data_IF_329427884633
#
_entry.id   IF_329427884633
#
_cell.length_a   1.000
_cell.length_b   1.000
_cell.length_c   1.000
_cell.angle_alpha   90.00
_cell.angle_beta   90.00
_cell.angle_gamma   90.00
#
_symmetry.space_group_name_H-M   'P 1'
#
loop_
_entity.id
_entity.type
_entity.pdbx_description
1 polymer ?
#
# COMPACT_ATOMS: atom_id res chain seq x y z
N UNK A 1 2.58 -6.36 18.85
CA UNK A 1 2.10 -6.13 17.52
C UNK A 1 2.76 -6.87 16.98
N UNK A 2 2.38 -7.48 16.09
CA UNK A 2 3.07 -8.32 14.71
C UNK A 2 3.12 -7.24 13.32
N UNK A 3 4.46 -6.81 13.00
CA UNK A 3 5.10 -6.36 11.81
C UNK A 3 5.57 -7.09 10.89
N UNK A 4 5.26 -6.79 9.44
CA UNK A 4 5.48 -7.36 7.92
C UNK A 4 7.10 -6.29 8.44
N UNK A 5 8.31 -6.66 7.45
CA UNK A 5 9.83 -5.30 7.64
C UNK A 5 9.42 -6.41 6.16
N UNK A 6 9.81 -5.12 5.42
CA UNK A 6 10.19 -5.51 3.51
C UNK A 6 11.59 -6.10 3.53
N UNK A 7 10.92 -7.27 2.89
CA UNK A 7 12.52 -7.91 2.54
C UNK A 7 13.24 -7.00 1.14
N UNK A 8 14.18 -5.77 1.47
CA UNK A 8 14.34 -5.57 0.27
C UNK A 8 15.67 -4.93 0.76
N UNK A 9 16.85 -4.47 -0.15
CA UNK A 9 18.30 -3.87 0.27
C UNK A 9 17.98 -2.36 -0.11
N UNK A 10 16.86 -1.98 0.98
CA UNK A 10 16.52 -0.51 1.27
C UNK A 10 17.86 0.46 2.06
N UNK A 11 18.26 1.69 1.87
CA UNK A 11 19.26 2.10 2.57
C UNK A 11 18.90 2.17 4.13
N UNK A 12 19.78 1.99 4.88
CA UNK A 12 19.48 1.86 6.55
C UNK A 12 18.78 3.49 7.16
N UNK A 13 18.84 4.25 6.14
CA UNK A 13 17.73 5.54 6.70
C UNK A 13 16.95 5.46 6.28
N UNK A 14 16.54 4.35 5.61
CA UNK A 14 14.69 4.58 5.39
C UNK A 14 14.36 3.10 6.07
N UNK A 15 13.13 3.76 6.67
CA UNK A 15 12.57 2.74 7.63
C UNK A 15 11.43 2.54 7.10
N UNK A 16 10.54 1.30 7.00
CA UNK A 16 9.55 0.87 6.45
C UNK A 16 8.75 -0.69 7.11
N UNK A 17 7.51 -0.51 7.00
CA UNK A 17 6.50 -1.79 7.81
C UNK A 17 5.45 -1.88 7.20
N UNK A 18 4.78 -3.31 6.68
CA UNK A 18 3.28 -3.09 7.25
C UNK A 18 2.59 -3.61 8.57
N UNK A 19 1.10 -3.04 8.73
CA UNK A 19 0.83 -3.68 9.87
C UNK A 19 -0.21 -5.14 9.84
N UNK A 20 0.09 -5.88 10.40
CA UNK A 20 -1.09 -7.32 10.54
C UNK A 20 -2.55 -6.38 11.32
N UNK A 21 -3.58 -7.48 11.04
CA UNK A 21 -4.65 -7.17 12.16
C UNK A 21 -4.22 -7.44 13.81
N UNK A 22 -3.49 -7.56 14.09
CA UNK A 22 -3.03 -8.38 15.51
C UNK A 22 -2.51 -7.29 16.25
N UNK A 23 -2.99 -7.08 17.46
CA UNK A 23 -2.54 -6.26 18.79
C UNK A 23 -2.88 -5.18 18.99
N UNK A 24 -4.10 -4.52 18.27
CA UNK A 24 -5.09 -3.47 18.79
C UNK A 24 -5.62 -3.32 19.73
N UNK A 25 -7.00 -2.68 19.91
CA UNK A 25 -8.41 -2.91 20.67
C UNK A 25 -9.38 -2.80 20.04
N UNK A 26 -9.64 -2.81 18.88
CA UNK A 26 -11.15 -3.18 18.13
C UNK A 26 -11.37 -4.03 18.35
N UNK A 27 -12.99 -4.63 18.18
CA UNK A 27 -13.66 -5.62 18.48
C UNK A 27 -14.60 -6.31 17.35
N UNK A 28 -15.20 -7.12 17.31
CA UNK A 28 -15.61 -7.84 16.39
C UNK A 28 -15.05 -7.66 14.40
N UNK A 29 -16.25 -7.13 13.41
CA UNK A 29 -15.37 -7.41 12.19
C UNK A 29 -13.97 -6.53 11.83
N UNK A 30 -13.77 -5.80 13.12
CA UNK A 30 -12.69 -4.67 13.26
C UNK A 30 -11.28 -5.27 14.02
N UNK A 31 -11.69 -6.34 14.71
CA UNK A 31 -10.77 -7.28 15.94
C UNK A 31 -9.09 -7.43 15.07
N UNK A 32 -8.03 -6.55 15.28
CA UNK A 32 -7.67 -6.24 16.38
C UNK A 32 -7.11 -5.00 16.17
N UNK A 33 -6.58 -4.73 15.46
CA UNK A 33 -5.28 -3.48 14.92
C UNK A 33 -6.17 -2.61 13.45
N UNK A 34 -7.35 -2.19 14.05
CA UNK A 34 -7.58 -1.77 12.59
C UNK A 34 -7.18 0.07 12.87
N UNK A 35 -7.02 0.42 12.08
CA UNK A 35 -5.86 1.84 11.72
C UNK A 35 -7.51 2.86 11.10
N UNK A 36 -8.55 2.05 9.85
CA UNK A 36 -9.24 2.97 9.21
C UNK A 36 -10.58 3.80 10.43
N UNK A 37 -10.61 5.06 10.13
CA UNK A 37 -11.32 5.86 10.91
C UNK A 37 -12.82 6.16 9.89
N UNK A 38 -13.01 5.72 8.95
CA UNK A 38 -13.92 5.65 7.69
C UNK A 38 -14.87 3.96 7.26
N UNK A 39 -14.34 3.17 8.19
CA UNK A 39 -14.99 1.53 8.06
C UNK A 39 -16.24 1.71 9.27
N UNK A 40 -16.66 2.20 9.52
CA UNK A 40 -17.63 2.44 10.92
C UNK A 40 -17.00 1.34 12.35
N UNK A 41 -15.93 1.45 12.18
CA UNK A 41 -15.56 0.84 13.44
C UNK A 41 -16.01 2.14 14.35
N UNK A 42 -15.51 1.87 16.24
CA UNK A 42 -15.73 3.03 17.25
C UNK A 42 -13.76 3.92 17.08
N UNK A 43 -14.79 4.68 16.95
CA UNK A 43 -13.23 6.30 17.05
C UNK A 43 -12.63 6.27 17.54
N UNK A 44 -12.40 5.77 19.22
CA UNK A 44 -11.76 5.65 20.24
C UNK A 44 -10.74 4.58 19.96
N UNK A 45 -11.61 3.37 19.85
CA UNK A 45 -10.57 2.30 19.47
C UNK A 45 -9.87 3.02 18.10
N UNK A 46 -9.86 2.97 17.03
CA UNK A 46 -9.38 3.56 16.01
C UNK A 46 -8.27 4.56 15.92
N UNK A 47 -8.43 5.35 17.32
CA UNK A 47 -7.35 6.73 17.96
C UNK A 47 -6.35 6.03 18.30
N UNK A 48 -6.88 4.80 19.74
CA UNK A 48 -5.89 3.85 20.55
C UNK A 48 -5.01 2.93 19.48
N UNK A 49 -5.48 2.64 18.26
CA UNK A 49 -4.63 1.96 17.33
C UNK A 49 -3.55 2.45 17.26
N UNK A 50 -4.15 3.67 16.57
CA UNK A 50 -2.76 4.52 15.80
C UNK A 50 -1.66 5.19 16.64
N UNK A 51 -1.97 5.30 18.44
CA UNK A 51 -1.63 5.38 19.27
C UNK A 51 -0.67 4.37 19.62
N UNK A 52 -1.27 3.07 19.77
CA UNK A 52 -0.52 1.47 19.78
C UNK A 52 0.87 1.75 18.69
N UNK A 53 0.04 2.24 17.31
CA UNK A 53 0.99 1.94 16.31
C UNK A 53 2.40 3.31 16.22
N UNK A 54 2.30 4.26 16.58
CA UNK A 54 2.97 5.29 16.67
C UNK A 54 3.83 5.28 18.23
N UNK A 55 3.59 4.24 19.55
CA UNK A 55 4.25 4.30 20.40
C UNK A 55 5.28 2.96 20.10
N UNK A 56 4.69 1.97 19.43
CA UNK A 56 5.38 0.58 19.03
C UNK A 56 6.46 0.91 18.26
N UNK A 57 6.48 1.62 17.02
CA UNK A 57 8.05 2.05 16.18
C UNK A 57 8.04 2.83 16.63
N UNK A 58 8.12 3.51 17.77
CA UNK A 58 8.87 4.97 17.98
C UNK A 58 8.70 6.13 16.59
N UNK A 59 7.77 6.33 15.73
CA UNK A 59 7.78 6.94 14.81
C UNK A 59 7.75 8.68 15.35
N UNK A 60 8.59 8.99 14.17
CA UNK A 60 9.18 10.52 15.03
C UNK A 60 7.91 11.65 14.59
N UNK A 61 6.81 11.06 14.12
CA UNK A 61 6.04 12.15 13.63
C UNK A 61 4.81 11.38 13.59
N UNK A 62 3.27 11.38 13.65
CA UNK A 62 2.32 10.96 13.20
C UNK A 62 2.42 10.92 11.69
N UNK A 63 1.74 9.79 11.15
CA UNK A 63 1.69 9.79 9.62
C UNK A 63 0.55 10.33 9.18
N UNK A 64 1.24 10.54 7.69
CA UNK A 64 -0.07 11.50 6.71
C UNK A 64 -0.73 10.01 5.99
N UNK A 65 -1.63 10.14 7.46
CA UNK A 65 -3.01 9.59 6.32
C UNK A 65 -3.99 10.25 5.33
N UNK A 66 -4.42 9.62 4.52
CA UNK A 66 -4.76 10.30 3.05
C UNK A 66 -6.55 10.07 3.10
N UNK A 67 -7.22 10.40 2.31
CA UNK A 67 -8.48 10.18 1.77
C UNK A 67 -8.46 9.46 0.24
N UNK A 68 -8.08 8.40 0.58
CA UNK A 68 -8.17 7.43 -0.51
C UNK A 68 -9.17 7.42 -1.03
N UNK A 69 -9.20 7.58 -2.62
CA UNK A 69 -10.37 7.54 -3.67
C UNK A 69 -9.95 6.53 -4.31
N UNK A 70 -8.92 5.74 -4.86
CA UNK A 70 -8.77 5.17 -5.72
C UNK A 70 -8.28 5.15 -6.81
N UNK A 71 -8.12 6.58 -7.52
CA UNK A 71 -7.03 7.76 -7.74
C UNK A 71 -5.98 7.53 -8.38
N UNK A 72 -4.80 8.23 -8.87
CA UNK A 72 -3.55 8.94 -8.81
C UNK A 72 -2.88 9.67 -8.71
N UNK A 73 -3.48 10.32 -7.70
CA UNK A 73 -2.94 11.58 -7.14
C UNK A 73 -1.99 11.62 -5.96
N UNK A 74 -0.89 12.21 -6.04
CA UNK A 74 0.36 12.27 -4.82
C UNK A 74 0.20 13.35 -4.05
N UNK A 75 0.26 13.20 -2.81
CA UNK A 75 0.40 14.58 -2.02
C UNK A 75 1.71 14.04 -0.82
N UNK A 76 2.06 15.45 -1.03
CA UNK A 76 3.37 15.93 -0.03
C UNK A 76 3.34 15.83 0.91
N UNK A 77 4.12 14.65 1.85
CA UNK A 77 3.72 14.26 3.14
C UNK A 77 4.57 15.35 3.90
N UNK A 78 5.16 16.26 3.92
CA UNK A 78 5.78 17.58 4.64
C UNK A 78 4.81 18.59 4.91
N UNK A 79 3.92 18.38 3.99
CA UNK A 79 2.72 19.63 3.71
C UNK A 79 1.67 19.14 4.13
N UNK A 80 1.24 18.84 6.09
CA UNK A 80 0.08 18.29 6.41
C UNK A 80 -0.76 19.39 5.91
N UNK A 81 -1.85 19.21 5.09
CA UNK A 81 -3.34 19.98 4.71
C UNK A 81 -4.33 19.73 5.92
N UNK A 82 -4.88 20.75 5.52
CA UNK A 82 -6.33 20.53 6.44
C UNK A 82 -7.22 20.88 5.50
N UNK A 83 -8.39 20.28 5.14
CA UNK A 83 -8.65 18.94 5.09
C UNK A 83 -7.55 17.94 4.31
N UNK A 84 -7.72 16.88 5.29
CA UNK A 84 -6.62 15.56 4.72
C UNK A 84 -6.76 15.53 3.37
N UNK A 85 -5.52 15.79 2.96
CA UNK A 85 -5.68 15.75 1.30
C UNK A 85 -6.61 14.15 0.50
N UNK A 86 -7.32 14.32 -0.82
CA UNK A 86 -7.49 13.60 -0.90
C UNK A 86 -6.11 13.00 -2.77
N UNK A 87 -5.90 11.86 -2.17
CA UNK A 87 -4.58 11.21 -2.81
C UNK A 87 -4.21 10.13 -2.47
N UNK A 88 -4.16 8.81 -3.36
CA UNK A 88 -3.67 7.68 -3.32
C UNK A 88 -2.10 7.29 -3.18
N UNK A 89 -1.15 8.30 -3.05
CA UNK A 89 0.00 8.19 -2.87
C UNK A 89 0.47 9.37 -2.16
N UNK A 90 1.48 8.83 -1.05
CA UNK A 90 2.26 10.40 -0.89
C UNK A 90 3.86 9.89 -0.36
N UNK A 91 4.50 11.11 -1.02
CA UNK A 91 6.17 11.53 -0.95
C UNK A 91 6.34 12.07 0.07
N UNK A 92 7.51 11.43 0.76
CA UNK A 92 8.31 12.40 1.66
C UNK A 92 9.91 12.61 1.24
N UNK A 93 10.56 13.75 1.12
CA UNK A 93 12.27 13.93 1.05
C UNK A 93 12.39 14.61 2.58
N UNK A 94 11.96 14.60 3.54
CA UNK A 94 12.08 15.08 4.61
C UNK A 94 12.36 13.93 5.49
N UNK A 95 13.48 13.58 6.48
CA UNK A 95 13.81 13.00 7.69
C UNK A 95 12.46 13.28 8.82
N UNK A 96 11.99 11.91 9.58
CA UNK A 96 11.10 12.10 10.53
C UNK A 96 9.76 12.52 9.76
N UNK A 97 9.44 12.67 8.67
CA UNK A 97 8.29 12.39 7.68
C UNK A 97 7.87 11.16 7.69
N UNK A 98 6.62 10.30 7.51
CA UNK A 98 5.80 9.34 7.91
C UNK A 98 4.83 9.29 6.33
N UNK A 99 5.22 8.71 5.94
CA UNK A 99 4.05 8.05 4.66
C UNK A 99 3.53 6.79 4.99
N UNK A 100 2.40 6.94 4.92
CA UNK A 100 1.36 5.89 5.24
C UNK A 100 0.07 5.65 3.96
N UNK A 101 -0.12 4.48 3.89
CA UNK A 101 -1.36 3.99 3.13
C UNK A 101 -2.28 2.83 3.68
N UNK A 102 -3.86 2.65 3.34
CA UNK A 102 -4.09 2.29 4.13
C UNK A 102 -4.99 0.99 3.25
N UNK A 103 -4.83 -0.42 3.64
CA UNK A 103 -5.19 -1.38 2.66
C UNK A 103 -6.25 -2.40 3.41
N UNK A 104 -6.97 -3.29 2.68
CA UNK A 104 -7.97 -4.35 2.78
C UNK A 104 -7.39 -4.99 1.43
N UNK A 105 -6.96 -5.49 1.02
CA UNK A 105 -7.15 -6.28 -0.27
C UNK A 105 -6.29 -5.62 -1.50
N UNK A 106 -6.53 -3.92 -1.75
CA UNK A 106 -5.47 -3.02 -2.59
C UNK A 106 -4.18 -3.50 -2.52
N UNK A 107 -3.53 -3.14 -3.14
CA UNK A 107 -1.97 -3.74 -3.37
C UNK A 107 -1.17 -2.15 -2.53
N UNK A 108 -0.11 -2.42 -1.50
CA UNK A 108 0.15 -1.26 -0.87
C UNK A 108 1.56 -1.30 -1.84
N UNK A 109 2.41 -0.46 -1.96
CA UNK A 109 3.32 -0.06 -2.72
C UNK A 109 4.55 1.18 -1.66
N UNK A 110 5.66 0.30 -1.30
CA UNK A 110 6.52 1.43 -0.78
C UNK A 110 7.78 1.71 -1.55
N UNK A 111 8.15 2.64 -1.91
CA UNK A 111 9.14 3.27 -2.81
C UNK A 111 9.96 3.74 -2.22
N UNK A 112 11.89 3.62 -2.05
CA UNK A 112 12.37 4.52 -1.82
C UNK A 112 13.30 4.69 -2.94
N UNK A 113 14.45 5.88 -3.20
CA UNK A 113 15.58 5.86 -4.00
C UNK A 113 16.93 5.24 -3.40
N UNK A 114 18.27 4.90 -3.87
CA UNK A 114 19.06 4.03 -3.70
C UNK A 114 19.67 4.66 -2.65
N UNK A 115 19.88 5.91 -2.38
CA UNK A 115 20.31 7.16 -1.49
C UNK A 115 19.55 7.21 -0.25
N UNK A 116 18.52 7.04 0.57
CA UNK A 116 17.60 6.78 0.88
C UNK A 116 17.33 8.38 1.50
N UNK A 117 16.99 9.11 0.22
CA UNK A 117 16.89 10.85 0.45
C UNK A 117 15.14 11.09 0.27
N UNK A 118 14.37 9.56 -0.42
CA UNK A 118 13.31 9.92 -0.78
C UNK A 118 12.57 8.29 -0.25
N UNK A 119 10.76 9.10 -0.07
CA UNK A 119 10.55 7.54 -0.16
C UNK A 119 8.98 7.87 -0.24
N UNK A 120 8.19 6.87 -0.71
CA UNK A 120 6.86 7.57 -1.15
C UNK A 120 5.84 5.78 -0.62
N UNK A 121 4.38 6.39 -0.27
CA UNK A 121 3.47 4.80 0.08
C UNK A 121 2.34 5.26 -0.75
N UNK A 122 2.18 4.12 -1.12
CA UNK A 122 1.18 4.15 -2.62
C UNK A 122 0.10 3.16 -2.87
N UNK A 123 -0.62 3.68 -2.73
CA UNK A 123 -2.11 3.29 -2.59
C UNK A 123 -2.43 2.71 -3.97
N UNK A 124 -2.51 1.16 -4.32
CA UNK A 124 -2.54 1.04 -5.72
C UNK A 124 -4.23 -0.43 -5.54
N UNK A 125 -5.71 0.46 -5.81
CA UNK A 125 -6.34 -0.72 -5.93
C UNK A 125 -6.62 -0.68 -7.72
N UNK A 126 -7.05 -1.35 -8.22
CA UNK A 126 -6.87 -1.78 -9.53
C UNK A 126 -7.46 -0.71 -10.36
N UNK A 127 -8.47 0.51 -9.52
CA UNK A 127 -8.32 2.04 -10.40
C UNK A 127 -7.29 2.48 -10.61
N UNK A 128 -6.83 3.05 -9.53
CA UNK A 128 -5.81 3.78 -9.29
C UNK A 128 -4.51 2.95 -10.24
N UNK A 129 -4.46 1.89 -10.03
CA UNK A 129 -3.15 0.75 -11.01
C UNK A 129 -3.24 0.89 -12.22
N UNK A 130 -4.32 0.71 -12.77
CA UNK A 130 -5.16 1.27 -14.18
C UNK A 130 -4.46 2.85 -14.60
N UNK A 131 -5.07 3.51 -13.66
CA UNK A 131 -5.16 5.06 -14.35
C UNK A 131 -3.79 5.90 -13.57
N UNK A 132 -3.21 4.83 -13.37
CA UNK A 132 -1.70 5.62 -13.64
C UNK A 132 -0.93 6.08 -11.92
N UNK A 133 -1.51 5.50 -11.21
CA UNK A 133 -0.92 5.76 -9.42
C UNK A 133 0.47 5.48 -9.31
N UNK A 134 1.15 4.49 -9.85
CA UNK A 134 2.44 4.17 -10.22
C UNK A 134 3.70 4.90 -10.51
N UNK A 135 2.80 5.13 -11.91
CA UNK A 135 3.29 6.46 -12.98
C UNK A 135 3.62 7.78 -12.38
N UNK A 136 2.35 8.34 -11.40
CA UNK A 136 1.92 9.59 -10.91
C UNK A 136 3.63 9.69 -9.69
N UNK A 137 3.83 7.75 -9.01
CA UNK A 137 4.49 8.26 -7.97
C UNK A 137 6.33 8.09 -8.31
N UNK A 138 6.14 7.56 -8.78
CA UNK A 138 7.81 7.45 -9.74
C UNK A 138 8.55 9.00 -9.76
N UNK A 139 7.22 9.79 -10.76
CA UNK A 139 7.52 10.72 -11.71
C UNK A 139 7.74 11.61 -10.26
N UNK A 140 6.66 11.56 -8.94
CA UNK A 140 6.67 12.47 -7.94
C UNK A 140 8.51 12.50 -7.24
N UNK A 141 8.77 11.14 -7.33
CA UNK A 141 9.97 10.98 -7.05
C UNK A 141 10.88 11.93 -7.38
N UNK A 142 11.32 11.89 -8.45
CA UNK A 142 12.13 13.14 -8.89
C UNK A 142 13.52 11.88 -9.26
N UNK A 143 13.96 11.08 -8.87
CA UNK A 143 14.88 10.24 -9.46
C UNK A 143 14.87 9.55 -10.51
N UNK A 144 15.81 9.37 -11.29
CA UNK A 144 16.00 7.94 -12.09
C UNK A 144 15.70 6.56 -11.95
N UNK A 145 14.51 6.12 -12.45
CA UNK A 145 13.67 5.14 -12.32
C UNK A 145 14.18 3.50 -11.75
N UNK A 146 15.69 3.49 -12.16
CA UNK A 146 16.36 2.31 -12.19
C UNK A 146 16.72 2.47 -10.95
N UNK A 147 17.07 3.77 -10.13
CA UNK A 147 17.77 4.20 -8.58
C UNK A 147 16.26 3.98 -7.61
N UNK A 148 15.22 3.30 -7.89
CA UNK A 148 14.47 3.06 -7.04
C UNK A 148 14.01 1.64 -6.67
N UNK A 149 13.93 1.73 -5.27
CA UNK A 149 13.47 0.38 -4.65
C UNK A 149 11.85 -0.11 -4.58
N UNK A 150 11.57 -0.55 -5.17
CA UNK A 150 9.94 -1.06 -4.72
C UNK A 150 9.99 -2.31 -3.97
N UNK A 151 9.17 -1.90 -2.98
CA UNK A 151 8.70 -3.50 -2.21
C UNK A 151 7.10 -3.27 -2.24
N UNK A 152 6.42 -4.66 -2.65
CA UNK A 152 4.66 -4.36 -2.65
C UNK A 152 4.34 -5.86 -1.24
N UNK A 153 3.97 -5.15 -0.50
CA UNK A 153 3.36 -5.64 0.48
C UNK A 153 2.05 -6.50 0.17
N UNK A 154 1.21 -6.62 1.12
CA UNK A 154 0.16 -7.98 1.34
C UNK A 154 -0.77 -7.36 0.64
N UNK A 155 -1.67 -7.78 -0.51
CA UNK A 155 -2.73 -7.61 -1.03
C UNK A 155 -3.68 -8.88 -1.49
N UNK A 156 -4.63 -9.09 -2.15
CA UNK A 156 -5.40 -9.85 -2.31
C UNK A 156 -4.71 -10.45 -3.42
N UNK A 157 -4.12 -11.93 -3.32
CA UNK A 157 -3.42 -12.74 -3.94
C UNK A 157 -4.06 -13.13 -5.57
N UNK A 158 -3.47 -13.36 -6.44
CA UNK A 158 -4.07 -13.97 -7.88
C UNK A 158 -4.87 -15.54 -8.31
N UNK A 159 -5.29 -15.97 -6.82
CA UNK A 159 -5.78 -17.18 -6.39
C UNK A 159 -6.97 -17.38 -6.00
N UNK A 160 -7.42 -15.44 -5.72
CA UNK A 160 -8.37 -15.23 -4.71
C UNK A 160 -9.33 -13.87 -5.39
N UNK A 161 -8.38 -13.18 -6.04
CA UNK A 161 -9.02 -11.85 -6.66
C UNK A 161 -9.86 -11.69 -7.91
N UNK A 162 -11.01 -12.52 -7.79
CA UNK A 162 -11.70 -12.58 -9.08
C UNK A 162 -12.55 -11.08 -9.62
N UNK A 163 -12.67 -10.88 -10.29
CA UNK A 163 -12.68 -9.15 -11.38
C UNK A 163 -13.73 -9.82 -12.74
N UNK A 164 -14.33 -9.07 -13.00
CA UNK A 164 -15.40 -8.86 -14.26
C UNK A 164 -14.27 -8.66 -14.88
N UNK A 165 -14.80 -8.94 -16.57
CA UNK A 165 -14.03 -8.52 -17.87
C UNK A 165 -14.15 -6.63 -17.90
N UNK A 166 -14.51 -6.18 -17.47
CA UNK A 166 -14.33 -4.71 -17.17
C UNK A 166 -12.71 -4.21 -16.85
N UNK A 167 -12.62 -4.88 -16.08
CA UNK A 167 -11.06 -5.23 -15.06
C UNK A 167 -9.94 -5.68 -15.83
N UNK A 168 -10.55 -6.38 -16.71
CA UNK A 168 -9.64 -7.11 -17.74
C UNK A 168 -9.08 -6.47 -18.35
N UNK A 169 -10.21 -5.47 -19.35
CA UNK A 169 -10.44 -4.36 -20.75
C UNK A 169 -9.68 -3.01 -20.00
N UNK A 170 -9.42 -2.58 -18.82
CA UNK A 170 -9.00 -1.11 -18.37
C UNK A 170 -7.40 -1.43 -18.53
N UNK A 171 -6.77 -2.59 -18.11
CA UNK A 171 -5.50 -3.16 -18.48
C UNK A 171 -5.18 -3.20 -19.88
N UNK A 172 -5.93 -4.81 -20.48
CA UNK A 172 -5.55 -5.14 -21.71
C UNK A 172 -5.42 -4.27 -23.10
N UNK A 173 -6.71 -3.36 -22.83
CA UNK A 173 -7.04 -2.04 -23.75
C UNK A 173 -5.43 -1.18 -24.51
N UNK A 174 -5.12 -0.84 -23.37
CA UNK A 174 -3.92 0.21 -23.65
C UNK A 174 -2.79 -1.04 -23.80
N UNK A 175 -2.64 -2.00 -22.79
CA UNK A 175 -1.20 -2.81 -22.93
C UNK A 175 -1.59 -4.51 -22.90
N UNK A 176 -1.66 -5.06 -24.10
CA UNK A 176 -2.33 -6.19 -24.53
C UNK A 176 -1.48 -7.18 -24.11
N UNK A 177 -0.05 -7.10 -23.62
CA UNK A 177 0.74 -8.18 -23.06
C UNK A 177 0.11 -8.12 -21.51
N UNK A 178 -0.53 -7.09 -20.51
CA UNK A 178 -0.67 -7.46 -19.12
C UNK A 178 -2.47 -9.07 -19.28
N UNK A 179 -2.51 -8.87 -20.63
CA UNK A 179 -3.57 -10.09 -20.64
C UNK A 179 -2.63 -11.50 -19.53
N UNK A 180 -1.71 -11.46 -19.63
CA UNK A 180 -0.68 -12.96 -18.67
C UNK A 180 -1.14 -12.63 -17.36
N UNK A 181 -1.79 -11.50 -16.92
CA UNK A 181 -1.90 -11.42 -15.70
C UNK A 181 -3.49 -11.70 -15.09
N UNK A 182 -3.95 -12.25 -16.22
CA UNK A 182 -5.49 -12.32 -15.99
C UNK A 182 -5.43 -14.04 -16.32
N UNK A 183 -5.93 -15.15 -15.37
CA UNK A 183 -6.38 -16.20 -15.79
C UNK A 183 -8.24 -16.38 -15.90
N UNK A 184 -8.78 -17.36 -16.40
CA UNK A 184 -10.08 -17.53 -16.25
C UNK A 184 -10.66 -18.11 -14.93
N UNK A 185 -11.85 -17.47 -14.70
CA UNK A 185 -11.95 -18.37 -13.32
C UNK A 185 -12.94 -19.24 -13.52
N UNK A 186 -12.45 -20.20 -12.92
CA UNK A 186 -13.50 -21.20 -12.39
C UNK A 186 -15.07 -20.82 -12.25
N UNK A 187 -15.04 -19.78 -11.24
CA UNK A 187 -16.53 -19.33 -11.17
C UNK A 187 -17.13 -18.82 -12.53
N UNK A 188 -17.87 -19.79 -13.03
CA UNK A 188 -18.54 -19.33 -14.46
C UNK A 188 -20.21 -19.00 -13.61
N UNK A 189 -20.68 -18.99 -12.98
CA UNK A 189 -22.04 -18.96 -12.52
C UNK A 189 -22.44 -17.25 -12.62
N UNK A 190 -21.74 -16.37 -12.92
CA UNK A 190 -21.79 -14.79 -12.91
C UNK A 190 -21.33 -14.26 -14.27
N UNK A 191 -21.32 -15.03 -15.16
CA UNK A 191 -20.89 -14.90 -16.63
C UNK A 191 -19.03 -14.85 -16.50
N UNK A 192 -18.26 -14.35 -17.78
CA UNK A 192 -17.35 -14.49 -17.92
C UNK A 192 -16.43 -13.88 -16.71
N UNK A 193 -15.43 -14.29 -15.52
CA UNK A 193 -14.75 -13.72 -14.69
C UNK A 193 -13.06 -13.88 -14.91
N UNK A 194 -12.56 -13.60 -14.46
CA UNK A 194 -11.02 -13.32 -14.28
C UNK A 194 -10.39 -13.71 -13.31
N UNK A 195 -9.87 -14.21 -12.56
CA UNK A 195 -8.41 -14.30 -11.87
C UNK A 195 -7.31 -13.36 -11.96
N UNK A 196 -7.46 -12.21 -11.40
CA UNK A 196 -6.34 -10.76 -11.59
C UNK A 196 -5.35 -11.06 -10.82
N UNK A 197 -4.16 -10.63 -11.03
CA UNK A 197 -2.87 -10.82 -10.51
C UNK A 197 -2.55 -9.02 -10.16
N UNK A 198 -2.06 -8.59 -9.30
CA UNK A 198 -2.12 -7.53 -8.61
C UNK A 198 -0.92 -6.84 -8.95
N UNK A 199 -0.15 -8.41 -8.31
CA UNK A 199 1.41 -7.81 -8.49
C UNK A 199 2.06 -7.41 -10.00
N UNK A 200 1.80 -8.67 -11.04
CA UNK A 200 2.06 -8.89 -11.69
C UNK A 200 1.89 -7.67 -12.74
N UNK A 201 0.04 -7.07 -12.53
CA UNK A 201 0.12 -5.47 -13.06
C UNK A 201 0.83 -4.70 -12.91
N UNK A 202 1.32 -4.82 -11.40
CA UNK A 202 2.48 -3.79 -10.97
C UNK A 202 3.69 -3.74 -11.33
N UNK A 203 4.00 -5.07 -11.46
CA UNK A 203 5.61 -5.19 -11.91
C UNK A 203 5.60 -5.06 -13.42
N UNK A 204 4.63 -5.17 -13.86
CA UNK A 204 4.65 -5.01 -15.30
C UNK A 204 5.01 -3.13 -15.87
N UNK A 205 4.26 -2.24 -14.77
CA UNK A 205 4.05 -1.17 -14.83
C UNK A 205 4.90 -0.37 -14.45
N UNK A 206 5.48 -0.81 -12.96
CA UNK A 206 7.25 -0.73 -12.83
C UNK A 206 7.92 -0.83 -13.94
N UNK A 207 8.64 -1.96 -14.60
CA UNK A 207 9.00 -2.63 -15.58
C UNK A 207 9.06 -1.11 -16.93
N UNK A 208 8.35 -0.77 -16.93
CA UNK A 208 7.93 0.27 -17.96
C UNK A 208 8.05 1.40 -17.91
N UNK A 209 8.07 1.68 -16.43
CA UNK A 209 8.90 3.19 -15.80
C UNK A 209 10.31 2.80 -15.81
N UNK A 210 11.37 1.97 -16.45
CA UNK A 210 12.64 1.77 -15.95
C UNK A 210 12.99 0.99 -14.29
N UNK A 211 11.66 0.93 -13.46
CA UNK A 211 12.15 0.57 -12.44
C UNK A 211 12.23 -1.11 -12.44
N UNK A 212 13.77 -1.33 -11.68
CA UNK A 212 14.40 -2.90 -11.78
C UNK A 212 14.15 -3.72 -10.96
N UNK A 213 14.55 -2.63 -9.38
CA UNK A 213 14.95 -3.58 -8.15
C UNK A 213 13.11 -3.50 -7.40
N UNK A 214 12.13 -4.88 -8.06
CA UNK A 214 10.89 -5.03 -7.06
C UNK A 214 10.58 -5.72 -6.09
N UNK A 215 10.14 -5.66 -5.33
CA UNK A 215 10.35 -6.62 -4.42
C UNK A 215 9.09 -7.33 -3.68
N UNK A 216 9.07 -8.06 -2.73
CA UNK A 216 7.83 -8.33 -1.98
C UNK A 216 6.77 -9.60 -3.04
N UNK A 217 5.36 -8.98 -2.89
CA UNK A 217 4.56 -9.28 -3.25
C UNK A 217 4.02 -10.83 -3.28
N UNK A 218 4.05 -11.72 -2.31
CA UNK A 218 3.52 -13.52 -1.73
C UNK A 218 2.77 -13.42 -0.93
N UNK A 219 2.51 -12.56 -0.02
CA UNK A 219 1.19 -12.32 0.95
C UNK A 219 -0.29 -12.22 0.09
N UNK A 220 -1.23 -13.18 0.63
CA UNK A 220 -2.82 -12.96 0.17
C UNK A 220 -3.53 -12.52 1.55
N UNK A 221 -4.07 -11.24 0.84
CA UNK A 221 -4.70 -11.39 2.67
C UNK A 221 -5.98 -11.69 2.71
N UNK A 222 -6.81 -12.06 1.61
CA UNK A 222 -7.71 -12.74 1.47
C UNK A 222 -7.78 -14.47 2.21
N UNK A 223 -6.80 -15.09 2.11
CA UNK A 223 -6.31 -16.41 2.52
C UNK A 223 -5.48 -16.60 3.62
N UNK A 224 -4.93 -15.31 4.15
CA UNK A 224 -4.60 -15.65 5.61
C UNK A 224 -5.50 -14.58 6.39
N UNK A 225 -6.23 -15.00 7.32
CA UNK A 225 -7.52 -14.26 7.67
C UNK A 225 -7.10 -14.06 8.89
N UNK A 226 -6.23 -14.75 9.89
CA UNK A 226 -5.58 -14.94 11.36
C UNK A 226 -4.32 -13.19 10.81
N UNK A 227 -3.85 -13.40 9.62
CA UNK A 227 -3.09 -11.99 9.93
C UNK A 227 -3.21 -10.62 9.14
N UNK A 228 -4.46 -10.99 8.09
CA UNK A 228 -5.15 -9.46 7.24
C UNK A 228 -6.05 -8.98 7.34
N UNK A 229 -6.65 -7.97 7.56
CA UNK A 229 -8.34 -8.03 7.08
C UNK A 229 -8.39 -8.48 5.08
N UNK A 230 -9.38 -8.35 5.19
CA UNK A 230 -10.21 -8.50 3.78
C UNK A 230 -11.03 -8.24 3.27
N UNK A 231 -11.51 -7.26 2.14
CA UNK A 231 -12.52 -6.50 2.38
C UNK A 231 -13.57 -7.53 1.50
N UNK A 232 -12.93 -8.19 0.76
CA UNK A 232 -13.51 -9.41 -0.35
C UNK A 232 -14.18 -10.53 0.58
N UNK A 233 -13.46 -10.82 1.52
CA UNK A 233 -13.98 -11.92 2.56
C UNK A 233 -14.87 -11.74 3.49
N UNK A 234 -14.61 -10.68 3.91
CA UNK A 234 -14.92 -9.96 5.45
C UNK A 234 -16.65 -8.69 5.09
N UNK A 235 -16.36 -8.31 3.90
CA UNK A 235 -17.49 -7.14 3.56
C UNK A 235 -16.96 -5.73 4.77
N UNK A 236 -17.57 -5.72 5.77
CA UNK A 236 -17.40 -4.57 6.81
C UNK A 236 -16.01 -5.31 7.52
N UNK A 237 -14.95 -4.65 7.61
CA UNK A 237 -13.70 -4.79 8.53
C UNK A 237 -13.00 -3.77 8.38
N UNK A 238 -11.75 -3.68 8.96
CA UNK A 238 -10.58 -2.67 9.44
C UNK A 238 -9.46 -2.72 8.18
N UNK A 239 -8.61 -1.78 8.25
CA UNK A 239 -7.96 -1.57 7.12
C UNK A 239 -6.43 -1.37 8.15
N UNK A 240 -5.53 -1.80 7.35
CA UNK A 240 -4.13 -2.51 7.73
C UNK A 240 -3.65 -1.06 7.32
N UNK A 241 -1.87 -0.94 7.66
CA UNK A 241 -1.20 0.21 6.82
C UNK A 241 -0.06 -0.14 6.45
N UNK A 242 0.49 0.76 5.56
CA UNK A 242 1.97 0.34 4.76
C UNK A 242 2.75 1.19 5.43
N UNK A 243 3.89 1.78 6.08
CA UNK A 243 4.35 2.69 6.43
C UNK A 243 5.97 3.20 6.06
N UNK A 244 6.13 3.93 5.46
CA UNK A 244 7.65 4.24 4.97
C UNK A 244 8.03 5.79 5.42
N UNK A 245 8.92 6.13 6.00
CA UNK A 245 9.96 7.22 6.46
C UNK A 245 11.54 7.09 5.88
N UNK A 246 11.35 8.60 6.38
CA UNK A 246 13.03 8.71 6.13
C UNK A 246 13.63 8.92 8.03
N UNK A 247 14.53 8.01 8.83
CA UNK A 247 14.75 8.60 9.94
C UNK A 247 15.30 9.41 9.98
N UNK A 248 15.55 9.99 11.25
CA UNK A 248 15.70 11.36 11.87
C UNK A 248 17.19 11.13 11.85
N UNK A 249 18.22 12.18 11.51
CA UNK A 249 19.46 12.39 11.26
C UNK A 249 20.19 12.11 13.09
N UNK A 250 20.25 11.43 13.51
CA UNK A 250 21.26 11.43 14.61
C UNK A 250 22.08 12.22 14.67
N UNK A 251 21.16 13.82 15.41
CA UNK A 251 22.62 14.19 16.02
C UNK A 251 23.00 13.80 16.85
N UNK A 252 23.77 13.22 17.22
CA UNK A 252 24.61 12.44 17.92
C UNK A 252 25.81 13.22 18.10
N UNK A 253 25.67 14.43 19.19
CA UNK A 253 26.96 15.72 19.34
C UNK A 253 28.07 15.17 19.57
N UNK A 254 29.18 15.61 18.51
CA UNK A 254 30.50 15.76 18.51
C UNK A 254 30.55 16.99 18.99
#
# INVERSE_FOLDING_TARGET
MELIEPDWPAPASVRACTTTRLGGVSQGPFASLNLGDHVGDDPEHVARNREILCSHLGLPAEPLWLRQVHGRDVARAECPVTPIPEADAAIATTPGVVCAVMTADCLPLLLCDDQGTRVSAVHAGWRGLAGGVLESAVAAMAVAPERLLVWMGPAIGPDAFEVGPEVRAAFVAEHPETAAAFRPSPSTAQGERWLADLFELARFRLARLGVEHVYGGGDCTLSQPGRFFSYRRDGTTGRLASLIWLAPNDSHGS
#
